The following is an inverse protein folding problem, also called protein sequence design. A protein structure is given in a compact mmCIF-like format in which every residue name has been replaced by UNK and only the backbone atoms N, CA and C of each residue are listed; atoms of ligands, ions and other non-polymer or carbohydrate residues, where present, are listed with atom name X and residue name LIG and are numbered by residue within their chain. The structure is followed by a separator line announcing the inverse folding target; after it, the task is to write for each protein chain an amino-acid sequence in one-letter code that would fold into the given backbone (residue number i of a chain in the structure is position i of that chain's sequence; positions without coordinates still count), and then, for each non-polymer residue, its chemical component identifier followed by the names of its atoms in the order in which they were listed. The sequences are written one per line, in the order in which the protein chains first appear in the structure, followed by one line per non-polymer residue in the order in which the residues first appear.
data_IF_533573664830
#
_entry.id   IF_533573664830
#
_cell.length_a   1.000
_cell.length_b   1.000
_cell.length_c   1.000
_cell.angle_alpha   90.00
_cell.angle_beta   90.00
_cell.angle_gamma   90.00
#
_symmetry.space_group_name_H-M   'P 1'
#
loop_
_entity.id
_entity.type
_entity.pdbx_description
1 polymer ?
#
# COMPACT_ATOMS: atom_id res chain seq x y z
N UNK A 1 -0.70 13.99 -11.25
CA UNK A 1 0.74 13.32 -10.60
C UNK A 1 0.39 13.73 -8.79
N UNK A 2 0.20 12.13 -8.78
CA UNK A 2 0.06 12.26 -6.94
C UNK A 2 1.56 12.58 -6.20
N UNK A 3 1.54 13.35 -5.57
CA UNK A 3 2.62 14.10 -4.86
C UNK A 3 2.84 12.67 -3.67
N UNK A 4 3.90 11.76 -4.11
CA UNK A 4 4.15 10.65 -2.88
C UNK A 4 4.57 11.81 -1.81
N UNK A 5 3.71 11.25 -0.53
CA UNK A 5 4.42 11.87 1.14
C UNK A 5 5.70 11.64 1.27
N UNK A 6 6.42 12.85 1.38
CA UNK A 6 7.71 11.92 2.44
C UNK A 6 7.55 10.99 3.38
N UNK A 7 8.74 10.69 3.55
CA UNK A 7 8.68 9.69 5.09
C UNK A 7 8.08 10.72 6.09
N UNK A 8 8.75 11.83 5.97
CA UNK A 8 9.02 12.52 7.32
C UNK A 8 6.91 12.53 7.63
N UNK A 9 6.17 13.34 6.68
CA UNK A 9 4.55 13.55 7.00
C UNK A 9 4.43 12.22 6.87
N UNK A 10 4.14 10.89 6.32
CA UNK A 10 3.87 9.57 7.26
C UNK A 10 4.29 9.23 8.71
N UNK A 11 5.30 9.60 9.14
CA UNK A 11 5.93 9.75 10.41
C UNK A 11 5.27 10.70 11.51
N UNK A 12 5.01 11.89 10.78
CA UNK A 12 4.03 12.91 11.56
C UNK A 12 2.76 12.32 11.73
N UNK A 13 2.15 12.00 10.63
CA UNK A 13 0.95 10.89 10.60
C UNK A 13 0.97 9.90 11.96
N UNK A 14 1.48 9.34 11.87
CA UNK A 14 1.66 7.89 12.80
C UNK A 14 2.00 8.51 13.71
N UNK A 15 2.42 9.06 13.87
CA UNK A 15 2.51 10.02 15.87
C UNK A 15 1.26 10.59 16.04
N UNK A 16 0.25 10.97 15.01
CA UNK A 16 -0.57 11.57 15.44
C UNK A 16 -1.74 10.99 15.73
N UNK A 17 -1.94 9.30 14.87
CA UNK A 17 -2.52 8.53 14.92
C UNK A 17 -2.52 7.82 16.76
N UNK A 18 -1.41 7.51 16.90
CA UNK A 18 -0.78 6.82 18.15
C UNK A 18 -1.16 7.40 19.12
N UNK A 19 -1.07 9.02 19.27
CA UNK A 19 -1.94 9.93 19.97
C UNK A 19 -3.56 9.60 19.93
N UNK A 20 -4.06 9.42 19.27
CA UNK A 20 -5.48 9.38 18.77
C UNK A 20 -5.71 8.52 19.80
N UNK A 21 -4.96 7.43 19.21
CA UNK A 21 -5.01 5.71 19.65
C UNK A 21 -5.15 5.58 21.64
N UNK A 22 -4.64 6.53 21.80
CA UNK A 22 -4.59 6.41 23.31
C UNK A 22 -5.86 7.03 23.93
N UNK A 23 -6.49 8.07 23.19
CA UNK A 23 -7.95 8.40 23.72
C UNK A 23 -8.97 7.91 24.05
N UNK A 24 -9.58 8.13 24.93
CA UNK A 24 -10.64 7.25 25.64
C UNK A 24 -11.76 8.18 26.23
N UNK A 25 -13.07 7.88 25.69
CA UNK A 25 -14.16 8.82 25.98
C UNK A 25 -14.77 7.82 27.43
N UNK A 26 -15.60 8.50 28.00
CA UNK A 26 -16.21 7.63 28.92
C UNK A 26 -17.70 7.26 28.11
N UNK A 27 -18.30 7.61 27.02
CA UNK A 27 -19.02 7.07 26.56
C UNK A 27 -18.54 7.39 25.07
N UNK A 28 -20.21 7.12 24.47
CA UNK A 28 -19.79 7.81 22.69
C UNK A 28 -19.97 9.30 22.70
N UNK A 29 -18.29 9.56 22.90
CA UNK A 29 -18.43 11.33 23.40
C UNK A 29 -17.24 11.43 21.94
N UNK A 30 -16.77 10.24 21.94
CA UNK A 30 -15.37 10.82 19.85
C UNK A 30 -16.38 10.56 18.92
N UNK A 31 -16.07 11.59 18.35
CA UNK A 31 -16.87 11.79 16.63
C UNK A 31 -15.77 11.14 15.92
N UNK A 32 -15.65 10.59 14.62
CA UNK A 32 -14.92 9.90 13.66
C UNK A 32 -15.76 10.01 12.63
N UNK A 33 -15.23 11.33 12.19
CA UNK A 33 -15.91 11.56 10.50
C UNK A 33 -15.12 11.54 9.44
N UNK A 34 -15.93 10.82 8.35
CA UNK A 34 -14.44 10.51 7.00
C UNK A 34 -15.62 10.51 6.08
N UNK A 35 -14.58 11.75 5.37
CA UNK A 35 -15.44 12.56 3.85
C UNK A 35 -14.93 12.34 2.94
N UNK A 36 -15.69 11.19 2.12
CA UNK A 36 -14.58 11.00 0.75
C UNK A 36 -14.65 12.07 -0.38
N UNK A 37 -13.47 12.35 -1.24
CA UNK A 37 -13.30 12.94 -2.17
C UNK A 37 -14.96 13.11 -2.90
N UNK A 38 -15.02 14.61 -3.62
CA UNK A 38 -16.52 15.15 -4.43
C UNK A 38 -17.32 15.15 -4.06
N UNK A 39 -17.53 15.04 -2.37
CA UNK A 39 -18.33 15.06 -1.76
C UNK A 39 -18.64 16.75 -1.39
N UNK A 40 -19.87 17.46 -1.26
CA UNK A 40 -20.06 18.62 -1.18
C UNK A 40 -19.69 19.25 0.40
N UNK A 41 -18.93 19.97 1.44
CA UNK A 41 -18.98 20.42 2.64
C UNK A 41 -20.03 21.07 2.91
N UNK A 42 -20.94 21.53 2.12
CA UNK A 42 -22.61 21.81 2.69
C UNK A 42 -23.61 20.63 2.85
N UNK A 43 -23.03 19.86 2.24
CA UNK A 43 -23.90 18.33 2.75
C UNK A 43 -24.01 17.79 3.55
N UNK A 44 -22.11 17.39 4.18
CA UNK A 44 -21.60 17.36 5.26
C UNK A 44 -22.06 18.06 6.57
N UNK A 45 -22.21 19.17 6.18
CA UNK A 45 -22.47 20.19 7.62
C UNK A 45 -23.79 20.23 7.74
N UNK A 46 -25.08 20.10 6.50
CA UNK A 46 -26.20 19.27 6.82
C UNK A 46 -26.41 18.51 7.49
N UNK A 47 -26.14 17.53 7.26
CA UNK A 47 -25.92 15.75 7.93
C UNK A 47 -24.97 15.98 9.18
N UNK A 48 -24.81 17.21 9.52
CA UNK A 48 -23.96 17.29 11.43
C UNK A 48 -24.97 17.99 11.78
N UNK A 49 -25.73 19.08 11.77
CA UNK A 49 -27.39 19.62 11.69
C UNK A 49 -27.89 18.37 12.51
N UNK A 50 -28.30 17.76 11.65
CA UNK A 50 -29.27 16.80 11.62
C UNK A 50 -29.21 15.43 13.13
N UNK A 51 -27.69 14.78 12.87
CA UNK A 51 -27.23 14.37 13.88
C UNK A 51 -26.97 15.06 14.90
N UNK A 52 -26.58 16.42 15.39
CA UNK A 52 -27.19 17.30 16.47
C UNK A 52 -27.90 17.65 17.22
N UNK A 53 -29.21 17.32 15.83
CA UNK A 53 -30.64 17.45 16.91
C UNK A 53 -30.78 16.21 17.28
N UNK A 54 -30.56 14.58 16.65
CA UNK A 54 -30.68 13.77 17.23
C UNK A 54 -30.15 13.02 18.22
N UNK A 55 -28.93 14.38 18.43
CA UNK A 55 -27.90 13.78 19.28
C UNK A 55 -28.83 14.32 21.29
N UNK A 56 -30.21 15.32 21.17
CA UNK A 56 -30.73 15.66 22.01
C UNK A 56 -31.46 14.36 22.58
N UNK A 57 -31.89 13.40 22.12
CA UNK A 57 -32.23 12.40 22.27
C UNK A 57 -31.31 11.31 23.89
N UNK A 58 -30.09 12.04 23.59
CA UNK A 58 -29.10 10.86 24.81
C UNK A 58 -29.34 11.61 26.03
N UNK A 59 -29.65 10.27 26.68
CA UNK A 59 -30.38 10.40 28.16
C UNK A 59 -29.29 11.36 29.39
N UNK A 60 -27.66 10.58 28.85
CA UNK A 60 -26.95 11.46 29.48
C UNK A 60 -26.84 12.29 29.38
N UNK A 61 -26.96 13.94 30.04
CA UNK A 61 -27.04 15.97 29.60
C UNK A 61 -25.58 15.68 29.68
N UNK A 62 -24.80 15.20 30.50
CA UNK A 62 -22.88 15.09 30.33
C UNK A 62 -22.88 14.72 28.65
N UNK A 63 -22.90 13.46 28.59
CA UNK A 63 -22.91 12.72 27.14
C UNK A 63 -22.97 13.50 25.85
N UNK A 64 -24.71 14.09 26.17
CA UNK A 64 -25.55 15.07 25.37
C UNK A 64 -25.17 16.67 25.11
N UNK A 65 -24.31 17.08 25.74
CA UNK A 65 -24.02 18.55 25.87
C UNK A 65 -22.31 17.83 25.05
N UNK A 66 -22.07 16.85 25.68
CA UNK A 66 -20.22 17.11 24.71
C UNK A 66 -20.23 16.58 23.31
N UNK A 67 -21.05 15.78 22.82
CA UNK A 67 -21.04 15.49 21.56
C UNK A 67 -21.95 16.73 20.56
N UNK A 68 -23.00 17.31 21.28
CA UNK A 68 -23.51 18.70 20.59
C UNK A 68 -22.56 19.22 20.60
N UNK A 69 -21.60 19.53 21.47
CA UNK A 69 -20.45 20.70 21.51
C UNK A 69 -19.04 20.13 20.35
N UNK A 70 -18.86 19.04 20.28
CA UNK A 70 -18.17 18.53 19.71
C UNK A 70 -18.80 18.58 17.68
N UNK A 71 -19.90 18.57 17.91
CA UNK A 71 -20.54 18.58 16.69
C UNK A 71 -20.30 19.56 15.99
N UNK A 72 -20.41 21.09 16.81
CA UNK A 72 -20.34 22.38 16.67
C UNK A 72 -18.98 22.34 16.27
N UNK A 73 -18.10 22.22 17.01
CA UNK A 73 -17.14 22.47 16.92
C UNK A 73 -15.99 21.91 15.34
N UNK A 74 -16.88 20.66 14.90
CA UNK A 74 -16.78 19.68 13.63
C UNK A 74 -17.41 20.73 12.26
N UNK A 75 -18.34 21.41 12.48
CA UNK A 75 -19.04 22.32 11.85
C UNK A 75 -17.96 23.49 11.67
N UNK A 76 -17.65 24.16 12.85
CA UNK A 76 -16.88 25.12 12.59
C UNK A 76 -15.91 25.04 11.83
N UNK A 77 -15.19 23.88 11.94
CA UNK A 77 -13.91 23.55 11.27
C UNK A 77 -13.61 23.53 9.81
N UNK A 78 -15.15 22.53 9.27
CA UNK A 78 -15.67 22.20 8.11
C UNK A 78 -15.71 23.16 7.32
N UNK A 79 -16.37 24.67 7.93
CA UNK A 79 -16.87 26.01 7.12
C UNK A 79 -15.48 26.55 6.45
N UNK A 80 -13.85 26.05 6.72
CA UNK A 80 -13.10 26.53 6.41
C UNK A 80 -12.66 25.95 4.92
N UNK A 81 -13.06 24.95 4.80
CA UNK A 81 -12.64 24.26 3.72
C UNK A 81 -14.07 24.79 2.58
N UNK A 82 -13.83 25.00 1.34
CA UNK A 82 -14.16 25.35 0.19
C UNK A 82 -14.35 24.39 -0.46
N UNK A 83 -13.80 22.98 -0.59
CA UNK A 83 -14.50 21.94 -1.22
C UNK A 83 -13.25 20.55 -0.72
N UNK A 84 -13.91 19.72 -0.41
CA UNK A 84 -12.91 18.68 -0.09
C UNK A 84 -11.85 18.22 -0.63
N UNK A 85 -10.63 18.11 0.29
CA UNK A 85 -9.34 17.55 -1.04
C UNK A 85 -9.58 16.75 -1.17
N UNK A 86 -8.44 16.43 -2.56
CA UNK A 86 -8.47 15.17 -3.69
C UNK A 86 -8.70 13.69 -3.05
N UNK A 87 -8.12 13.53 -1.50
CA UNK A 87 -7.46 12.37 -0.87
C UNK A 87 -8.66 12.42 -0.06
N UNK A 88 -10.43 12.97 0.21
CA UNK A 88 -10.71 13.31 1.43
C UNK A 88 -9.92 14.16 2.64
N UNK A 89 -11.58 14.23 3.24
CA UNK A 89 -11.02 14.84 4.60
C UNK A 89 -11.34 13.84 5.80
N UNK A 90 -10.89 13.92 7.00
CA UNK A 90 -11.04 12.75 8.08
C UNK A 90 -10.80 14.47 9.50
N UNK A 91 -11.50 14.15 10.00
CA UNK A 91 -12.10 14.60 11.47
C UNK A 91 -12.41 13.78 12.54
N UNK A 92 -11.59 14.03 13.63
CA UNK A 92 -11.84 13.75 14.90
C UNK A 92 -12.12 14.83 15.63
N UNK A 93 -13.03 14.52 16.58
CA UNK A 93 -13.27 15.43 17.97
C UNK A 93 -13.96 14.92 18.88
N UNK A 94 -13.53 15.18 20.19
CA UNK A 94 -14.51 14.37 21.04
C UNK A 94 -14.58 15.13 22.67
N UNK A 95 -14.88 14.50 23.49
CA UNK A 95 -14.74 14.91 24.76
C UNK A 95 -13.71 13.87 25.33
N UNK A 96 -12.56 14.26 26.07
CA UNK A 96 -11.65 13.42 26.97
C UNK A 96 -11.78 13.44 27.97
N UNK A 97 -12.15 12.70 29.17
CA UNK A 97 -11.63 12.69 30.33
C UNK A 97 -10.29 13.59 31.06
N UNK A 98 -10.77 14.18 32.00
CA UNK A 98 -9.35 15.34 32.72
C UNK A 98 -9.44 14.15 34.45
N UNK A 99 -8.21 14.65 34.50
CA UNK A 99 -7.95 14.12 36.29
C UNK A 99 -9.43 14.65 36.99
N UNK A 100 -10.28 14.10 37.07
CA UNK A 100 -11.14 14.23 38.42
C UNK A 100 -12.75 13.84 37.64
N UNK A 101 -14.00 13.70 38.67
CA UNK A 101 -15.26 13.58 37.86
C UNK A 101 -15.98 14.67 37.58
N UNK A 102 -16.23 14.87 36.34
CA UNK A 102 -16.83 15.89 35.41
C UNK A 102 -16.06 16.83 34.86
N UNK A 103 -14.63 16.92 34.70
CA UNK A 103 -13.64 17.31 33.91
C UNK A 103 -13.12 17.07 32.90
N UNK A 104 -14.28 17.07 31.83
CA UNK A 104 -14.34 16.80 30.33
C UNK A 104 -13.55 17.44 29.75
N UNK A 105 -12.58 17.71 28.74
CA UNK A 105 -12.04 18.64 27.90
C UNK A 105 -12.46 18.11 26.72
N UNK A 106 -13.10 19.34 25.46
CA UNK A 106 -13.07 18.79 23.93
C UNK A 106 -11.70 19.08 23.60
N UNK A 107 -11.35 17.88 22.84
CA UNK A 107 -10.23 17.54 21.90
C UNK A 107 -10.36 18.17 20.74
N UNK A 108 -9.41 18.50 19.89
CA UNK A 108 -9.88 18.73 18.79
C UNK A 108 -10.57 20.01 17.79
N UNK A 109 -11.28 20.02 16.81
CA UNK A 109 -10.82 18.75 16.13
C UNK A 109 -9.43 18.79 15.10
N UNK A 110 -9.37 17.61 14.97
CA UNK A 110 -7.90 17.19 14.85
C UNK A 110 -8.14 16.61 13.57
N UNK A 111 -7.98 17.58 12.53
CA UNK A 111 -7.98 17.40 10.75
C UNK A 111 -6.64 16.80 9.79
N UNK A 112 -7.20 15.60 8.90
CA UNK A 112 -6.24 14.90 8.83
C UNK A 112 -6.91 14.58 6.93
N UNK A 113 -5.69 15.43 6.15
CA UNK A 113 -6.23 14.70 5.01
C UNK A 113 -4.92 13.62 4.56
N UNK A 114 -5.74 12.30 3.72
CA UNK A 114 -5.18 10.97 3.99
C UNK A 114 -4.35 11.01 3.04
N UNK A 115 -3.19 10.06 3.06
CA UNK A 115 -2.28 9.76 2.16
C UNK A 115 -2.66 9.23 0.65
N UNK A 116 -4.02 8.56 1.07
CA UNK A 116 -4.49 7.95 -0.63
C UNK A 116 -6.04 8.27 -0.34
N UNK A 117 -6.71 8.24 -1.59
CA UNK A 117 -7.99 8.68 -1.61
C UNK A 117 -8.73 7.52 -0.55
N UNK A 118 -9.66 8.30 0.08
CA UNK A 118 -10.61 7.24 0.98
C UNK A 118 -11.91 7.28 0.21
N UNK A 119 -12.56 6.24 -0.08
CA UNK A 119 -13.74 5.39 -0.44
C UNK A 119 -15.09 5.42 0.53
N UNK A 120 -14.58 5.50 1.70
CA UNK A 120 -15.52 5.27 3.03
C UNK A 120 -16.05 6.75 2.99
N UNK A 121 -17.63 6.73 3.33
CA UNK A 121 -18.31 7.75 4.06
C UNK A 121 -18.42 7.38 5.71
N UNK A 122 -17.90 7.77 6.13
CA UNK A 122 -18.70 7.28 8.22
C UNK A 122 -18.26 8.86 9.05
N UNK A 123 -19.69 8.69 9.67
CA UNK A 123 -20.23 9.32 10.58
C UNK A 123 -19.60 8.64 11.72
N UNK A 124 -19.59 8.40 12.88
CA UNK A 124 -19.43 7.98 14.55
C UNK A 124 -19.29 8.41 15.17
N UNK A 125 -19.77 7.97 16.16
CA UNK A 125 -19.81 8.35 17.93
C UNK A 125 -19.11 7.01 18.45
N UNK A 126 -18.50 7.06 19.14
CA UNK A 126 -17.67 6.10 20.36
C UNK A 126 -16.84 6.04 20.82
N UNK A 127 -16.82 5.63 21.72
CA UNK A 127 -15.87 5.40 23.09
C UNK A 127 -14.35 5.55 22.47
N UNK A 128 -14.00 5.35 21.37
CA UNK A 128 -12.82 5.04 20.86
C UNK A 128 -12.94 6.15 19.41
N UNK A 129 -11.41 6.69 18.73
CA UNK A 129 -11.94 7.08 17.61
C UNK A 129 -11.50 5.63 16.38
N UNK A 130 -12.25 5.54 15.73
CA UNK A 130 -12.09 5.10 14.40
C UNK A 130 -10.71 4.89 13.59
N UNK A 131 -9.69 4.81 13.92
CA UNK A 131 -8.65 5.06 12.97
C UNK A 131 -7.98 3.95 12.22
N UNK A 132 -9.06 2.51 11.94
CA UNK A 132 -8.36 1.38 11.41
C UNK A 132 -7.95 2.04 9.97
N UNK A 133 -8.71 2.74 9.01
CA UNK A 133 -8.39 2.81 8.11
C UNK A 133 -7.35 3.80 7.55
N UNK A 134 -7.19 4.48 8.71
CA UNK A 134 -5.45 5.35 8.80
C UNK A 134 -4.37 4.37 9.19
N UNK A 135 -4.59 3.71 9.95
CA UNK A 135 -3.72 2.91 10.52
C UNK A 135 -3.18 2.12 8.75
N UNK A 136 -4.12 1.28 8.24
CA UNK A 136 -3.90 0.38 7.50
C UNK A 136 -3.35 1.13 6.20
N UNK A 137 -3.46 2.27 5.69
CA UNK A 137 -2.90 3.16 5.02
C UNK A 137 -1.61 3.26 5.23
N UNK A 138 -0.96 3.26 6.61
CA UNK A 138 0.00 3.46 7.29
C UNK A 138 1.22 2.58 7.35
N UNK A 139 0.32 1.20 7.26
CA UNK A 139 1.13 -0.11 7.13
C UNK A 139 2.22 0.29 6.18
N UNK A 140 3.26 0.30 6.48
CA UNK A 140 4.52 -0.34 5.39
C UNK A 140 4.11 -1.74 4.55
N UNK A 141 3.60 -0.73 3.34
CA UNK A 141 3.41 -1.95 2.26
C UNK A 141 4.74 -2.84 2.23
N UNK A 142 5.00 -4.07 2.23
CA UNK A 142 5.96 -4.26 2.44
C UNK A 142 6.02 -4.72 0.25
N UNK A 143 7.59 -4.49 -0.29
CA UNK A 143 7.46 -4.46 -1.77
C UNK A 143 7.98 -5.80 -1.87
N UNK A 144 7.65 -6.83 -2.61
CA UNK A 144 8.59 -7.84 -3.05
C UNK A 144 8.88 -7.89 -4.81
N UNK A 145 9.93 -7.99 -5.40
CA UNK A 145 10.28 -7.78 -6.80
C UNK A 145 10.02 -9.23 -7.07
N UNK A 146 9.76 -9.24 -8.11
CA UNK A 146 9.53 -10.53 -8.96
C UNK A 146 10.11 -10.88 -10.54
N UNK A 147 11.10 -11.70 -10.36
CA UNK A 147 11.62 -11.39 -11.32
C UNK A 147 11.25 -12.85 -12.44
N UNK A 148 10.76 -13.62 -13.38
CA UNK A 148 10.25 -14.37 -13.99
C UNK A 148 11.47 -14.30 -15.25
N UNK A 149 11.92 -14.87 -15.59
CA UNK A 149 13.09 -15.54 -16.83
C UNK A 149 12.91 -17.20 -17.22
N UNK A 150 13.34 -17.09 -18.69
CA UNK A 150 13.46 -18.08 -19.05
C UNK A 150 14.37 -17.92 -20.84
N UNK A 151 14.87 -19.10 -21.20
CA UNK A 151 15.47 -18.60 -22.46
C UNK A 151 15.06 -17.58 -23.23
N UNK A 152 13.84 -17.21 -23.42
CA UNK A 152 13.14 -16.52 -24.76
C UNK A 152 12.80 -14.73 -24.08
N UNK A 153 12.15 -14.93 -22.88
CA UNK A 153 11.99 -13.39 -22.44
C UNK A 153 12.20 -13.67 -20.69
N UNK A 154 12.25 -12.20 -20.17
CA UNK A 154 12.13 -11.87 -18.80
C UNK A 154 11.27 -10.69 -18.02
N UNK A 155 10.60 -11.14 -17.34
CA UNK A 155 9.39 -10.31 -16.60
C UNK A 155 10.06 -9.69 -15.75
N UNK A 156 9.53 -8.73 -15.12
CA UNK A 156 9.69 -7.76 -13.63
C UNK A 156 8.27 -7.25 -13.74
N UNK A 157 8.35 -7.62 -12.08
CA UNK A 157 6.95 -7.02 -11.66
C UNK A 157 7.17 -6.87 -10.13
N UNK A 158 6.56 -6.05 -9.86
CA UNK A 158 6.49 -5.36 -8.34
C UNK A 158 4.91 -6.42 -7.12
N UNK A 159 5.07 -7.22 -5.91
CA UNK A 159 4.06 -6.95 -5.10
C UNK A 159 4.28 -6.14 -4.08
N UNK A 160 3.16 -5.37 -4.21
CA UNK A 160 3.27 -4.48 -2.75
C UNK A 160 1.55 -4.17 -2.34
N UNK A 161 1.99 -5.28 -0.90
CA UNK A 161 0.59 -5.86 -0.54
C UNK A 161 -0.27 -6.66 -1.22
N UNK A 162 -1.40 -6.40 -1.93
CA UNK A 162 -1.72 -7.54 -2.73
C UNK A 162 -1.68 -6.95 -3.92
N UNK A 163 -1.20 -6.52 -4.53
CA UNK A 163 -0.88 -5.16 -5.48
C UNK A 163 -0.03 -5.90 -6.73
N UNK A 164 -0.36 -7.03 -7.79
CA UNK A 164 0.86 -7.28 -8.30
C UNK A 164 1.04 -6.32 -9.62
N UNK A 165 1.99 -5.81 -10.02
CA UNK A 165 1.89 -4.83 -11.07
C UNK A 165 3.12 -4.84 -11.41
N UNK A 166 2.97 -5.67 -13.34
CA UNK A 166 4.11 -6.03 -14.09
C UNK A 166 4.89 -4.38 -14.59
N UNK A 167 5.99 -4.52 -14.17
CA UNK A 167 6.79 -3.08 -14.37
C UNK A 167 7.29 -3.32 -16.47
N UNK A 168 8.15 -4.33 -16.45
CA UNK A 168 9.04 -4.25 -17.75
C UNK A 168 8.63 -5.89 -18.37
N UNK A 169 8.87 -6.13 -19.47
CA UNK A 169 9.14 -7.16 -19.90
C UNK A 169 9.76 -7.14 -21.37
N UNK A 170 11.04 -8.30 -21.63
CA UNK A 170 12.00 -7.62 -22.04
C UNK A 170 12.59 -9.20 -23.00
N UNK A 171 12.55 -9.33 -24.12
CA UNK A 171 12.69 -10.48 -24.99
C UNK A 171 14.48 -11.02 -24.96
N UNK A 172 14.70 -11.87 -25.50
CA UNK A 172 16.30 -12.24 -25.72
C UNK A 172 16.60 -12.71 -27.13
N UNK A 173 15.39 -12.30 -28.78
CA UNK A 173 15.65 -12.66 -29.48
C UNK A 173 16.78 -14.08 -29.78
N UNK A 174 16.55 -14.66 -28.48
CA UNK A 174 17.11 -15.48 -29.24
C UNK A 174 16.49 -16.93 -30.12
N UNK A 175 16.90 -17.00 -31.50
CA UNK A 175 16.25 -18.16 -32.45
C UNK A 175 16.27 -19.45 -31.51
N UNK A 176 14.55 -20.11 -31.95
CA UNK A 176 14.46 -21.65 -31.23
C UNK A 176 15.67 -22.32 -31.70
N UNK A 177 15.52 -23.60 -31.00
CA UNK A 177 16.27 -24.74 -31.69
C UNK A 177 16.29 -25.45 -32.71
N UNK A 178 17.09 -24.83 -33.68
CA UNK A 178 16.87 -25.72 -35.01
C UNK A 178 17.50 -27.56 -34.97
N UNK A 179 16.88 -27.85 -35.36
CA UNK A 179 16.90 -29.69 -35.04
C UNK A 179 17.50 -30.06 -36.36
N UNK A 180 18.15 -29.78 -37.01
CA UNK A 180 19.21 -29.51 -38.51
C UNK A 180 20.36 -30.11 -37.91
N UNK A 181 20.85 -31.18 -37.28
CA UNK A 181 22.40 -32.07 -36.90
C UNK A 181 23.59 -31.59 -38.17
N UNK A 182 24.95 -31.25 -37.60
CA UNK A 182 25.75 -31.13 -39.25
C UNK A 182 26.80 -30.15 -38.46
N UNK A 183 27.93 -30.72 -39.43
CA UNK A 183 28.91 -29.78 -38.66
C UNK A 183 29.12 -28.48 -37.72
N UNK A 184 28.05 -27.82 -38.55
CA UNK A 184 27.80 -26.30 -37.89
C UNK A 184 27.05 -26.16 -36.82
N UNK A 185 26.77 -27.22 -36.02
CA UNK A 185 25.50 -27.77 -34.42
C UNK A 185 26.38 -26.84 -33.80
N UNK A 186 28.02 -27.09 -33.57
CA UNK A 186 28.68 -27.05 -32.51
C UNK A 186 28.92 -24.95 -32.52
N UNK A 187 28.66 -24.62 -33.52
CA UNK A 187 29.13 -23.41 -33.66
C UNK A 187 28.09 -22.40 -33.54
N UNK A 188 26.67 -22.92 -33.99
CA UNK A 188 25.05 -22.75 -33.26
C UNK A 188 25.01 -22.64 -31.89
N UNK A 189 25.57 -23.83 -31.06
CA UNK A 189 25.10 -23.71 -29.60
C UNK A 189 26.45 -23.07 -29.11
N UNK A 190 27.20 -22.69 -29.36
CA UNK A 190 28.38 -21.73 -28.65
C UNK A 190 27.55 -20.47 -29.17
N UNK A 191 27.09 -20.06 -30.42
CA UNK A 191 26.51 -18.25 -30.39
C UNK A 191 25.24 -18.55 -29.66
N UNK A 192 24.48 -19.62 -29.65
CA UNK A 192 23.95 -19.91 -28.58
C UNK A 192 23.82 -19.04 -27.07
N UNK A 193 24.84 -19.75 -26.66
CA UNK A 193 25.36 -19.46 -25.10
C UNK A 193 25.73 -18.45 -25.09
N UNK A 194 26.52 -17.44 -25.81
CA UNK A 194 26.72 -16.19 -25.67
C UNK A 194 25.59 -14.92 -25.77
N UNK A 195 24.70 -15.70 -26.54
CA UNK A 195 23.78 -14.71 -26.37
C UNK A 195 22.88 -14.82 -25.24
N UNK A 196 22.88 -15.82 -24.98
CA UNK A 196 21.76 -16.29 -23.28
C UNK A 196 22.86 -15.68 -22.14
N UNK A 197 24.04 -15.30 -22.30
CA UNK A 197 24.76 -14.49 -21.44
C UNK A 197 25.14 -13.06 -21.36
N UNK A 198 24.44 -12.85 -22.85
CA UNK A 198 24.15 -11.25 -23.01
C UNK A 198 22.97 -10.71 -23.02
N UNK A 199 22.18 -11.66 -22.85
CA UNK A 199 20.44 -12.04 -22.76
C UNK A 199 20.69 -11.31 -20.91
N UNK A 200 21.20 -12.02 -20.35
CA UNK A 200 21.44 -12.25 -18.49
C UNK A 200 22.04 -11.06 -18.02
N UNK A 201 22.98 -10.73 -18.78
CA UNK A 201 23.39 -9.23 -18.30
C UNK A 201 22.60 -8.23 -18.40
N UNK A 202 21.66 -8.42 -19.81
CA UNK A 202 20.33 -7.11 -19.43
C UNK A 202 19.59 -7.54 -18.27
N UNK A 203 19.18 -8.39 -18.70
CA UNK A 203 18.21 -9.10 -17.51
C UNK A 203 18.84 -8.38 -16.24
N UNK A 204 19.93 -8.58 -15.82
CA UNK A 204 21.20 -7.99 -14.41
C UNK A 204 20.74 -6.06 -14.38
N UNK A 205 21.23 -5.98 -15.48
CA UNK A 205 21.22 -4.42 -15.59
C UNK A 205 19.50 -3.91 -15.17
N UNK A 206 18.53 -4.59 -15.99
CA UNK A 206 17.23 -4.06 -15.69
C UNK A 206 16.54 -4.14 -14.47
N UNK A 207 17.12 -5.52 -13.82
CA UNK A 207 16.62 -5.69 -12.50
C UNK A 207 17.29 -4.61 -11.52
N UNK A 208 18.55 -3.97 -11.65
CA UNK A 208 19.45 -3.53 -11.24
C UNK A 208 18.51 -1.99 -10.83
N UNK A 209 18.12 -1.44 -12.21
CA UNK A 209 17.32 -0.27 -12.52
C UNK A 209 16.01 -0.19 -11.56
N UNK A 210 14.98 -1.38 -11.81
CA UNK A 210 13.81 -1.57 -11.19
C UNK A 210 13.69 -1.75 -9.71
N UNK A 211 14.75 -2.95 -9.32
CA UNK A 211 14.46 -2.90 -7.85
C UNK A 211 15.39 -1.99 -7.10
N UNK A 212 16.89 -1.99 -7.64
CA UNK A 212 17.67 -0.75 -6.45
C UNK A 212 16.81 0.48 -5.96
N UNK A 213 16.26 1.11 -6.44
CA UNK A 213 15.71 2.18 -6.13
C UNK A 213 14.12 2.14 -5.17
N UNK A 214 13.50 1.05 -5.04
CA UNK A 214 12.91 0.43 -4.77
C UNK A 214 12.59 0.50 -2.93
N UNK A 215 12.58 1.49 -1.92
CA UNK A 215 13.20 2.03 -0.53
C UNK A 215 13.07 0.72 0.07
N UNK A 216 11.93 0.27 0.39
CA UNK A 216 11.26 -0.95 1.27
C UNK A 216 11.57 -2.39 0.27
N UNK A 217 12.07 -2.57 -0.33
CA UNK A 217 12.21 -3.55 -0.97
C UNK A 217 12.84 -4.98 -0.16
N UNK A 218 11.94 -6.05 0.43
CA UNK A 218 11.78 -7.16 1.40
C UNK A 218 12.63 -8.24 0.84
N UNK A 219 12.78 -8.01 -0.26
CA UNK A 219 13.13 -9.59 -0.91
C UNK A 219 12.64 -10.04 -2.62
N UNK A 220 13.53 -10.85 -3.22
CA UNK A 220 13.06 -10.77 -4.58
C UNK A 220 13.17 -12.39 -4.60
N UNK A 221 11.88 -12.54 -5.61
CA UNK A 221 11.64 -13.73 -6.28
C UNK A 221 11.96 -14.21 -7.28
N UNK A 222 12.24 -15.12 -7.75
CA UNK A 222 13.16 -15.74 -9.07
C UNK A 222 12.46 -16.87 -9.72
N UNK A 223 11.33 -16.60 -11.02
CA UNK A 223 10.75 -17.77 -11.07
C UNK A 223 11.06 -17.90 -12.76
N UNK A 224 10.69 -19.00 -13.10
CA UNK A 224 10.91 -19.42 -14.71
C UNK A 224 10.97 -21.11 -14.58
N UNK A 225 10.50 -21.19 -15.78
CA UNK A 225 10.98 -22.59 -16.31
C UNK A 225 12.16 -23.34 -16.58
N UNK A 226 12.59 -24.73 -15.94
CA UNK A 226 13.50 -24.91 -15.84
C UNK A 226 15.03 -24.34 -15.04
N UNK A 227 16.27 -25.13 -16.18
CA UNK A 227 17.49 -24.58 -15.50
C UNK A 227 17.83 -23.21 -15.59
N UNK A 228 17.51 -22.25 -16.89
CA UNK A 228 18.03 -20.86 -17.26
C UNK A 228 17.49 -20.36 -15.75
N UNK A 229 16.79 -20.01 -14.76
CA UNK A 229 16.78 -19.34 -13.25
C UNK A 229 17.87 -19.20 -12.73
N UNK A 230 18.34 -21.02 -12.84
CA UNK A 230 19.91 -21.06 -11.77
C UNK A 230 21.12 -21.15 -12.49
N UNK A 231 21.01 -20.88 -14.14
CA UNK A 231 21.87 -20.64 -14.75
C UNK A 231 22.53 -18.82 -14.54
N UNK A 232 21.33 -17.79 -14.11
CA UNK A 232 21.39 -16.65 -13.91
C UNK A 232 21.56 -16.75 -12.65
N UNK A 233 21.46 -16.94 -11.24
CA UNK A 233 21.78 -17.29 -10.54
C UNK A 233 23.01 -17.36 -9.91
N UNK A 234 23.76 -18.49 -11.10
CA UNK A 234 25.43 -18.62 -10.61
C UNK A 234 26.23 -17.25 -11.40
N UNK A 235 25.65 -16.80 -12.49
CA UNK A 235 26.22 -15.54 -12.37
C UNK A 235 26.24 -13.98 -11.65
N UNK A 236 26.96 -13.81 -12.07
CA UNK A 236 27.34 -12.26 -11.19
C UNK A 236 26.69 -11.17 -12.27
N UNK A 237 25.00 -11.36 -12.45
CA UNK A 237 24.91 -10.43 -13.54
C UNK A 237 24.27 -9.20 -12.49
N UNK A 238 23.19 -10.16 -10.88
CA UNK A 238 23.02 -8.94 -10.39
C UNK A 238 23.61 -7.97 -9.25
N UNK A 239 23.36 -7.12 -8.52
CA UNK A 239 23.96 -6.22 -7.90
C UNK A 239 23.93 -7.25 -6.50
N UNK A 240 24.93 -6.95 -5.98
CA UNK A 240 25.08 -7.42 -4.34
C UNK A 240 24.14 -7.44 -3.91
N UNK A 241 23.79 -6.37 -3.43
CA UNK A 241 22.49 -6.23 -2.83
C UNK A 241 21.04 -6.41 -3.13
N UNK A 242 20.98 -6.99 -4.07
CA UNK A 242 20.10 -7.29 -4.72
C UNK A 242 20.13 -9.10 -4.72
N UNK A 243 21.25 -9.26 -4.78
CA UNK A 243 21.29 -11.04 -5.17
C UNK A 243 21.30 -11.18 -3.06
N UNK A 244 21.57 -10.90 -2.19
CA UNK A 244 21.12 -10.66 -0.57
C UNK A 244 19.42 -10.87 -0.35
N UNK A 245 19.16 -10.13 -1.41
CA UNK A 245 17.86 -10.17 -1.10
C UNK A 245 16.84 -11.01 -1.70
N UNK A 246 17.28 -12.14 -2.71
CA UNK A 246 16.69 -13.71 -2.96
C UNK A 246 16.20 -14.18 -1.91
N UNK A 247 14.80 -14.06 -1.80
CA UNK A 247 14.34 -15.09 -0.78
C UNK A 247 13.77 -16.80 -1.29
N UNK A 248 13.51 -16.37 -2.40
CA UNK A 248 12.75 -17.91 -2.98
C UNK A 248 13.18 -17.70 -4.24
N UNK A 249 13.26 -19.06 -4.94
CA UNK A 249 13.76 -19.74 -6.61
C UNK A 249 12.13 -20.79 -6.77
N UNK A 250 11.33 -20.33 -7.67
CA UNK A 250 10.30 -21.01 -7.87
C UNK A 250 10.19 -21.04 -9.44
N UNK A 251 9.86 -22.55 -9.60
CA UNK A 251 9.56 -23.47 -10.85
C UNK A 251 8.04 -22.86 -11.37
N UNK A 252 8.16 -22.50 -12.54
CA UNK A 252 6.63 -21.96 -13.18
C UNK A 252 6.81 -22.17 -14.75
N UNK A 253 5.63 -22.97 -14.93
CA UNK A 253 5.45 -23.00 -16.24
C UNK A 253 5.50 -22.37 -17.65
N UNK A 254 4.81 -21.10 -17.01
CA UNK A 254 5.06 -19.89 -18.09
C UNK A 254 5.75 -18.70 -17.66
N UNK A 255 6.61 -17.89 -18.28
CA UNK A 255 6.57 -16.04 -18.33
C UNK A 255 5.82 -15.66 -19.11
N UNK A 256 5.45 -13.72 -18.76
CA UNK A 256 5.06 -13.20 -19.43
C UNK A 256 3.15 -12.72 -19.33
N UNK A 257 2.69 -12.53 -19.85
CA UNK A 257 1.45 -11.66 -19.30
C UNK A 257 0.45 -12.89 -18.22
N UNK A 258 0.78 -14.07 -18.51
CA UNK A 258 0.12 -14.77 -17.79
C UNK A 258 -0.15 -14.99 -16.34
N UNK A 259 0.85 -14.28 -15.85
CA UNK A 259 1.28 -13.52 -14.60
C UNK A 259 -0.23 -13.33 -13.86
N UNK A 260 -0.80 -12.71 -14.37
CA UNK A 260 -2.34 -11.97 -14.05
C UNK A 260 -3.34 -13.04 -13.13
N UNK A 261 -2.76 -14.71 -14.07
CA UNK A 261 -3.53 -16.15 -13.68
C UNK A 261 -3.54 -17.06 -12.61
N UNK A 262 -1.53 -16.05 -11.75
CA UNK A 262 -1.13 -16.83 -11.08
C UNK A 262 -2.02 -16.57 -9.05
N UNK A 263 -2.59 -17.03 -9.19
CA UNK A 263 -3.33 -17.27 -7.44
C UNK A 263 -2.23 -17.92 -6.88
N UNK A 264 -1.97 -17.17 -6.33
CA UNK A 264 -0.35 -17.24 -5.24
C UNK A 264 -1.62 -18.09 -3.95
N UNK A 265 -1.78 -19.07 -4.26
CA UNK A 265 -2.11 -20.15 -3.47
C UNK A 265 -1.07 -20.25 -1.82
N UNK A 266 -2.13 -20.00 -1.13
CA UNK A 266 -1.21 -19.34 0.81
C UNK A 266 -0.29 -21.09 0.72
N UNK A 267 0.78 -20.25 1.12
CA UNK A 267 1.75 -21.50 1.57
C UNK A 267 1.37 -22.48 2.48
N UNK A 268 1.21 -23.84 2.05
CA UNK A 268 0.27 -25.12 2.76
C UNK A 268 1.34 -24.64 4.01
N UNK A 269 0.94 -25.05 5.30
CA UNK A 269 1.69 -24.88 6.57
C UNK A 269 1.92 -26.63 6.50
N UNK A 270 3.56 -26.81 6.96
CA UNK A 270 3.82 -28.22 6.80
C UNK A 270 3.33 -28.73 8.69
N UNK A 271 2.91 -29.94 8.31
CA UNK A 271 2.02 -30.41 9.65
C UNK A 271 2.72 -30.45 10.64
#
# INVERSE_FOLDING_TARGET
MSRKRTSLERYRLKKILENLASKEGRGTELISLYVPPGRQISEVVSMLKEEWGTASNIKSNTTRKNVQDAIVKVIQRLKLFKTVPENGLIVFCGAIPQNGPGSEKIEGPYVIVPPEPIKVYLYRCDSKFHLDFLMEMLKETETYGILLLDSSEATFATLTGRRLEVVQEITSGIPGKHRAGGQSARRFERLREMRLIDFFKRIGNHANEIFLPIPNLKGIIIGGPGPTKLDFMKGQYLDYRLKEKIIATVDTAYTGEQLSLIHISEPTRPY
#
